data_IF_749398817382
#
_entry.id   IF_749398817382
#
_cell.length_a   1.000
_cell.length_b   1.000
_cell.length_c   1.000
_cell.angle_alpha   90.00
_cell.angle_beta   90.00
_cell.angle_gamma   90.00
#
_symmetry.space_group_name_H-M   'P 1'
#
loop_
_entity.id
_entity.type
_entity.pdbx_description
1 polymer ?
#
# COMPACT_ATOMS: atom_id res chain seq x y z
N UNK A 1 -18.41 -16.75 23.94
CA UNK A 1 -18.79 -17.29 22.50
C UNK A 1 -20.49 -17.41 22.87
N UNK A 2 -20.52 -17.27 21.69
CA UNK A 2 -22.28 -17.08 21.39
C UNK A 2 -22.19 -17.67 20.09
N UNK A 3 -23.89 -18.52 19.86
CA UNK A 3 -24.19 -18.93 18.76
C UNK A 3 -24.91 -18.15 18.03
N UNK A 4 -24.91 -18.31 17.06
CA UNK A 4 -25.96 -17.12 15.99
C UNK A 4 -26.01 -17.44 14.67
N UNK A 5 -27.07 -17.24 13.98
CA UNK A 5 -27.39 -17.30 12.27
C UNK A 5 -26.94 -16.15 11.59
N UNK A 6 -26.41 -16.70 11.01
CA UNK A 6 -26.35 -15.75 9.75
C UNK A 6 -27.31 -15.45 8.84
N UNK A 7 -27.83 -13.83 8.86
CA UNK A 7 -29.27 -14.13 8.39
C UNK A 7 -29.33 -13.07 6.96
N UNK A 8 -28.03 -12.74 6.83
CA UNK A 8 -27.76 -11.73 5.97
C UNK A 8 -26.24 -11.98 5.59
N UNK A 9 -25.73 -12.34 4.41
CA UNK A 9 -24.61 -12.43 3.58
C UNK A 9 -23.86 -11.63 2.18
N UNK A 10 -23.03 -11.34 2.07
CA UNK A 10 -22.69 -10.56 0.80
C UNK A 10 -21.49 -10.97 0.16
N UNK A 11 -21.27 -11.82 -0.83
CA UNK A 11 -20.47 -12.24 -1.08
C UNK A 11 -19.38 -11.28 -1.54
N UNK A 12 -19.61 -10.71 -2.44
CA UNK A 12 -19.04 -9.33 -3.40
C UNK A 12 -17.85 -8.87 -2.21
N UNK A 13 -18.50 -8.16 -1.23
CA UNK A 13 -18.59 -7.37 -0.22
C UNK A 13 -17.59 -8.46 0.75
N UNK A 14 -17.49 -9.19 1.40
CA UNK A 14 -17.38 -10.31 2.33
C UNK A 14 -18.14 -10.03 3.26
N UNK A 15 -19.12 -9.42 3.40
CA UNK A 15 -19.14 -8.98 4.83
C UNK A 15 -21.04 -9.82 5.44
N UNK A 16 -21.01 -9.83 6.50
CA UNK A 16 -22.47 -10.44 6.78
C UNK A 16 -22.64 -9.88 8.42
N UNK A 17 -24.25 -10.14 8.53
CA UNK A 17 -25.06 -10.09 10.27
C UNK A 17 -25.12 -11.42 10.69
N UNK A 18 -24.54 -11.36 11.84
CA UNK A 18 -24.97 -12.64 13.09
C UNK A 18 -26.13 -12.28 13.36
N UNK A 19 -27.25 -12.92 13.37
CA UNK A 19 -28.43 -12.79 14.47
C UNK A 19 -28.09 -13.89 16.08
N UNK A 20 -28.51 -13.40 16.92
CA UNK A 20 -28.34 -14.43 18.27
C UNK A 20 -28.83 -13.88 19.43
N UNK A 21 -29.98 -15.29 19.95
CA UNK A 21 -30.89 -14.43 20.75
C UNK A 21 -30.44 -13.65 22.25
N UNK A 22 -29.47 -14.55 22.55
CA UNK A 22 -28.71 -13.51 23.90
C UNK A 22 -28.12 -11.86 23.43
N UNK A 23 -28.01 -11.82 21.80
CA UNK A 23 -27.63 -10.43 21.42
C UNK A 23 -29.08 -9.17 21.15
N UNK A 24 -29.11 -8.40 21.76
CA UNK A 24 -30.11 -7.72 21.40
C UNK A 24 -30.08 -6.77 19.76
N UNK A 25 -28.84 -7.05 19.08
CA UNK A 25 -28.56 -6.36 17.71
C UNK A 25 -27.70 -7.82 16.93
N UNK A 26 -28.26 -7.46 15.94
CA UNK A 26 -27.56 -8.06 14.45
C UNK A 26 -25.88 -7.73 14.57
N UNK A 27 -24.87 -8.90 14.80
CA UNK A 27 -23.25 -8.55 14.74
C UNK A 27 -22.86 -8.75 13.67
N UNK A 28 -22.13 -7.28 13.27
CA UNK A 28 -21.03 -7.44 11.99
C UNK A 28 -20.30 -8.70 12.27
N UNK A 29 -19.80 -9.38 10.99
CA UNK A 29 -18.80 -10.98 10.81
C UNK A 29 -18.47 -10.26 9.81
N UNK A 30 -16.89 -10.21 9.51
CA UNK A 30 -16.65 -9.62 8.21
C UNK A 30 -15.39 -10.94 7.46
N UNK A 31 -15.42 -11.79 6.28
CA UNK A 31 -15.32 -12.65 5.54
C UNK A 31 -13.49 -12.73 6.05
N UNK A 32 -13.15 -11.87 7.01
CA UNK A 32 -11.41 -12.48 7.40
C UNK A 32 -11.14 -12.87 8.22
N UNK A 33 -12.44 -13.01 9.34
CA UNK A 33 -12.96 -13.61 10.70
C UNK A 33 -13.02 -14.93 9.87
N UNK A 34 -13.50 -15.81 9.12
CA UNK A 34 -13.69 -16.70 8.55
C UNK A 34 -12.52 -17.42 7.71
N UNK A 35 -11.75 -17.06 7.34
CA UNK A 35 -10.59 -17.18 6.82
C UNK A 35 -9.86 -18.62 6.78
N UNK A 36 -10.52 -18.83 7.75
CA UNK A 36 -10.36 -20.33 8.90
C UNK A 36 -10.61 -21.41 8.01
N UNK A 37 -11.72 -21.08 7.38
CA UNK A 37 -13.08 -22.68 7.08
C UNK A 37 -12.55 -23.12 5.79
N UNK A 38 -13.15 -24.28 5.53
CA UNK A 38 -12.92 -25.06 4.50
C UNK A 38 -13.19 -24.33 3.07
N UNK A 39 -14.44 -23.77 3.69
CA UNK A 39 -15.90 -23.30 2.68
C UNK A 39 -15.84 -21.70 2.96
N UNK A 40 -16.34 -21.04 1.85
CA UNK A 40 -17.01 -19.45 1.95
C UNK A 40 -18.40 -19.58 3.11
N UNK A 41 -18.89 -18.83 4.22
CA UNK A 41 -19.75 -18.87 4.85
C UNK A 41 -21.53 -18.43 3.90
N UNK A 42 -22.41 -18.80 4.35
CA UNK A 42 -23.62 -19.13 3.51
C UNK A 42 -24.53 -18.43 4.68
N UNK A 43 -25.72 -17.75 3.86
CA UNK A 43 -26.89 -17.33 4.74
C UNK A 43 -27.76 -18.95 5.08
N UNK A 44 -28.06 -18.26 6.71
CA UNK A 44 -28.20 -19.79 6.93
C UNK A 44 -27.40 -20.01 7.83
N UNK A 45 -26.40 -20.50 7.59
CA UNK A 45 -24.87 -21.02 8.68
C UNK A 45 -25.12 -20.53 9.72
N UNK A 46 -24.94 -21.66 10.72
CA UNK A 46 -24.97 -20.82 12.21
C UNK A 46 -23.25 -21.09 12.46
N UNK A 47 -23.01 -20.09 13.55
CA UNK A 47 -21.68 -19.54 13.45
C UNK A 47 -21.73 -19.36 15.08
N UNK A 48 -20.42 -19.71 15.51
CA UNK A 48 -19.74 -19.42 17.09
C UNK A 48 -18.84 -18.54 17.17
N UNK A 49 -18.96 -17.65 17.97
CA UNK A 49 -18.13 -16.58 17.51
C UNK A 49 -18.36 -15.43 19.09
N UNK A 50 -17.25 -14.60 19.03
CA UNK A 50 -17.32 -14.28 20.44
C UNK A 50 -17.46 -12.58 19.96
N UNK A 51 -17.67 -11.37 20.38
CA UNK A 51 -18.40 -10.29 20.67
C UNK A 51 -16.85 -9.09 20.75
N UNK A 52 -16.74 -8.25 20.18
CA UNK A 52 -15.71 -7.36 20.84
C UNK A 52 -16.73 -5.91 19.88
N UNK A 53 -16.31 -5.23 21.21
CA UNK A 53 -16.65 -3.44 20.14
C UNK A 53 -15.11 -2.84 19.69
N UNK A 54 -15.61 -2.55 18.44
CA UNK A 54 -14.63 -2.09 18.06
C UNK A 54 -15.10 -0.27 17.23
N UNK A 55 -14.71 0.88 17.62
CA UNK A 55 -15.09 1.68 17.38
C UNK A 55 -16.98 2.53 17.49
N UNK A 56 -17.17 1.99 18.91
CA UNK A 56 -18.70 1.45 18.91
C UNK A 56 -19.51 0.48 18.46
N UNK A 57 -19.34 0.19 17.29
CA UNK A 57 -20.13 -0.87 16.60
C UNK A 57 -19.43 -2.38 17.20
N UNK A 58 -20.71 -3.12 16.97
CA UNK A 58 -20.45 -4.66 18.01
C UNK A 58 -19.92 -5.75 16.30
N UNK A 59 -18.53 -6.28 16.71
CA UNK A 59 -18.16 -6.96 15.55
C UNK A 59 -17.93 -8.49 16.25
N UNK A 60 -17.87 -9.45 15.33
CA UNK A 60 -17.57 -10.78 15.65
C UNK A 60 -16.19 -11.31 15.51
N UNK A 61 -15.51 -11.89 16.23
CA UNK A 61 -13.94 -12.28 16.04
C UNK A 61 -14.24 -14.14 16.40
N UNK A 62 -13.02 -14.48 16.40
CA UNK A 62 -12.77 -16.07 16.47
C UNK A 62 -14.23 -16.84 15.92
N UNK A 63 -14.49 -16.38 15.36
CA UNK A 63 -15.24 -16.95 14.52
C UNK A 63 -15.48 -18.42 13.92
N UNK A 64 -16.30 -19.29 14.19
CA UNK A 64 -16.70 -20.91 13.79
C UNK A 64 -17.90 -20.90 12.90
N UNK A 65 -17.65 -21.58 11.88
CA UNK A 65 -19.02 -22.13 11.10
C UNK A 65 -18.99 -23.69 11.62
N UNK A 66 -20.70 -24.02 12.19
CA UNK A 66 -20.64 -24.76 13.06
C UNK A 66 -20.89 -26.56 11.69
N UNK A 67 -20.19 -27.24 11.81
CA UNK A 67 -20.22 -29.10 10.47
C UNK A 67 -19.48 -28.29 9.63
N UNK A 68 -18.60 -27.17 10.03
CA UNK A 68 -17.26 -26.87 8.73
C UNK A 68 -16.08 -26.89 9.24
N UNK A 69 -15.48 -27.74 8.65
CA UNK A 69 -13.67 -28.35 8.47
C UNK A 69 -12.83 -26.87 8.66
N UNK A 70 -12.23 -26.88 9.87
CA UNK A 70 -11.28 -25.65 9.63
C UNK A 70 -10.24 -26.60 8.43
N UNK A 71 -9.72 -25.58 7.66
CA UNK A 71 -8.34 -25.06 6.65
C UNK A 71 -7.16 -25.35 7.55
N UNK A 72 -6.50 -26.94 6.97
CA UNK A 72 -5.03 -27.08 7.86
C UNK A 72 -4.42 -25.85 7.09
N UNK A 73 -3.67 -24.89 7.84
CA UNK A 73 -2.90 -24.14 7.62
C UNK A 73 -1.42 -25.70 6.94
N UNK A 74 -1.17 -25.09 5.43
CA UNK A 74 0.20 -25.32 5.32
C UNK A 74 1.19 -24.63 5.82
N UNK A 75 1.69 -24.46 6.99
CA UNK A 75 3.00 -23.70 7.64
C UNK A 75 4.07 -23.81 5.84
N UNK A 76 3.89 -23.24 5.30
CA UNK A 76 4.92 -23.07 4.61
C UNK A 76 5.83 -22.29 5.46
N UNK A 77 7.15 -22.98 6.14
CA UNK A 77 8.08 -22.48 6.25
C UNK A 77 9.10 -21.22 5.47
N UNK A 78 9.07 -20.33 5.13
CA UNK A 78 9.81 -19.50 4.08
C UNK A 78 11.10 -19.86 4.94
N UNK A 79 11.74 -21.04 4.24
CA UNK A 79 13.05 -21.43 4.38
C UNK A 79 13.77 -19.55 3.88
N UNK A 80 14.17 -18.99 4.52
CA UNK A 80 14.87 -17.49 3.63
C UNK A 80 16.33 -18.31 3.77
N UNK A 81 16.70 -18.56 2.35
CA UNK A 81 17.63 -19.20 2.19
C UNK A 81 18.71 -17.62 2.09
N UNK A 82 19.28 -17.63 2.84
CA UNK A 82 20.42 -16.25 2.72
C UNK A 82 21.32 -16.04 1.60
N UNK A 83 20.91 -15.48 0.64
CA UNK A 83 21.31 -15.49 -0.59
C UNK A 83 23.04 -14.93 -0.20
N UNK A 84 24.22 -15.71 -0.25
CA UNK A 84 25.79 -15.24 0.02
C UNK A 84 26.26 -14.69 -1.47
N UNK A 85 26.23 -13.22 -1.67
CA UNK A 85 27.30 -12.99 -2.50
C UNK A 85 27.90 -11.94 -1.94
N UNK A 86 29.43 -12.14 -1.83
CA UNK A 86 30.48 -11.65 -0.92
C UNK A 86 30.92 -10.68 -2.06
N UNK A 87 31.45 -10.80 -3.47
CA UNK A 87 31.96 -10.47 -4.42
C UNK A 87 31.66 -9.34 -5.20
N UNK A 88 30.90 -8.42 -4.50
CA UNK A 88 30.51 -7.50 -4.93
C UNK A 88 31.33 -6.20 -4.49
N UNK A 89 31.64 -6.18 -3.02
CA UNK A 89 32.46 -4.71 -2.49
C UNK A 89 34.17 -4.51 -3.09
N UNK A 90 34.61 -5.48 -3.39
CA UNK A 90 35.92 -5.37 -3.91
C UNK A 90 36.16 -4.88 -4.90
N UNK A 91 35.51 -5.08 -6.02
CA UNK A 91 35.52 -4.28 -7.11
C UNK A 91 35.18 -2.51 -7.32
N UNK A 92 34.55 -1.87 -6.35
CA UNK A 92 34.10 -1.14 -6.03
C UNK A 92 35.16 0.04 -5.44
N UNK A 93 35.68 -0.81 -4.15
CA UNK A 93 37.23 0.12 -3.44
C UNK A 93 38.29 0.05 -4.52
N UNK A 94 38.65 -0.94 -5.36
CA UNK A 94 40.12 -1.03 -6.28
C UNK A 94 39.42 0.48 -7.67
N UNK A 95 38.41 0.60 -7.57
CA UNK A 95 37.76 1.49 -8.90
C UNK A 95 37.78 2.86 -8.24
N UNK A 96 37.63 3.21 -6.82
CA UNK A 96 37.58 4.42 -6.25
C UNK A 96 39.33 4.66 -5.85
N UNK A 97 39.64 3.30 -5.67
CA UNK A 97 41.58 4.09 -5.16
C UNK A 97 42.09 4.62 -6.73
N UNK A 98 41.99 3.68 -7.41
CA UNK A 98 42.98 4.42 -8.58
C UNK A 98 42.44 6.03 -9.43
N UNK A 99 40.76 6.01 -8.79
CA UNK A 99 40.17 7.20 -9.51
C UNK A 99 40.61 7.88 -8.40
N UNK A 100 40.53 8.21 -7.27
CA UNK A 100 41.25 9.33 -6.02
C UNK A 100 43.08 9.28 -6.52
N UNK A 101 43.93 7.89 -6.74
CA UNK A 101 45.03 8.36 -7.58
C UNK A 101 45.41 9.40 -8.42
N UNK A 102 44.48 8.62 -9.62
CA UNK A 102 44.57 9.97 -10.72
C UNK A 102 44.43 11.42 -10.65
N UNK A 103 43.53 11.79 -9.33
CA UNK A 103 42.75 12.98 -8.97
C UNK A 103 43.91 13.59 -8.45
N UNK A 104 44.51 12.98 -7.82
CA UNK A 104 45.85 13.67 -6.72
C UNK A 104 46.87 14.44 -7.52
N UNK A 105 47.54 13.59 -8.60
CA UNK A 105 48.37 13.39 -9.84
C UNK A 105 48.10 15.20 -10.62
N UNK A 106 46.75 15.79 -10.82
CA UNK A 106 45.70 16.43 -11.80
C UNK A 106 46.51 18.19 -11.12
N UNK A 107 47.12 18.35 -9.42
CA UNK A 107 46.67 20.03 -9.36
C UNK A 107 47.56 20.35 -10.01
N UNK A 108 48.83 20.37 -10.22
CA UNK A 108 49.44 21.48 -10.44
C UNK A 108 49.68 22.45 -11.29
N UNK A 109 48.22 22.04 -12.46
CA UNK A 109 48.27 22.74 -13.59
C UNK A 109 47.44 23.69 -14.17
N UNK A 110 46.99 24.51 -13.25
CA UNK A 110 46.27 26.10 -13.86
C UNK A 110 46.17 27.01 -13.02
N UNK A 111 46.97 28.01 -13.38
CA UNK A 111 47.01 29.38 -13.26
C UNK A 111 46.29 30.24 -13.83
N UNK A 112 46.08 31.45 -13.07
CA UNK A 112 44.97 32.65 -13.33
C UNK A 112 43.78 32.84 -13.26
N UNK A 113 43.54 33.81 -12.15
CA UNK A 113 42.15 34.60 -11.47
C UNK A 113 41.39 35.31 -12.88
N UNK A 114 40.48 34.83 -13.56
CA UNK A 114 39.39 36.08 -14.15
C UNK A 114 38.28 35.97 -13.47
N UNK A 115 38.55 37.49 -13.28
CA UNK A 115 37.32 38.28 -12.82
C UNK A 115 35.54 37.51 -12.63
N UNK A 116 35.53 37.29 -11.74
CA UNK A 116 34.24 37.13 -10.77
C UNK A 116 32.75 38.32 -11.67
N UNK A 117 32.05 38.10 -12.65
CA UNK A 117 31.54 39.28 -12.99
C UNK A 117 29.89 38.45 -12.13
N UNK A 118 29.45 38.88 -11.22
CA UNK A 118 28.26 38.89 -10.70
C UNK A 118 26.86 39.61 -11.32
N UNK A 119 26.30 38.74 -11.43
CA UNK A 119 24.68 38.73 -12.05
C UNK A 119 23.60 38.67 -10.84
N UNK A 120 22.65 39.13 -10.22
CA UNK A 120 22.03 38.85 -9.48
C UNK A 120 20.98 37.96 -9.29
N UNK A 121 19.96 37.84 -7.78
CA UNK A 121 19.50 36.93 -7.69
C UNK A 121 18.01 36.87 -8.55
N UNK A 122 18.20 35.95 -9.52
CA UNK A 122 16.58 35.04 -9.80
C UNK A 122 16.62 34.16 -9.59
N UNK A 123 15.51 33.97 -8.56
CA UNK A 123 14.65 32.24 -8.08
C UNK A 123 14.57 31.72 -9.16
N UNK A 124 15.56 30.95 -9.47
CA UNK A 124 15.22 29.63 -9.87
C UNK A 124 14.23 29.17 -9.40
N UNK A 125 12.64 28.55 -10.16
CA UNK A 125 11.79 27.66 -9.10
C UNK A 125 12.74 26.45 -9.88
N UNK A 126 12.88 26.08 -9.08
CA UNK A 126 13.28 24.21 -8.47
C UNK A 126 12.20 23.58 -9.21
N UNK A 127 10.95 23.70 -10.09
CA UNK A 127 10.30 22.81 -10.29
C UNK A 127 10.79 21.66 -11.16
N UNK A 128 11.40 20.40 -10.75
CA UNK A 128 11.76 19.51 -12.33
C UNK A 128 10.32 19.26 -13.18
N UNK A 129 10.78 19.71 -14.29
CA UNK A 129 9.55 19.39 -15.23
C UNK A 129 9.42 18.35 -15.31
N UNK A 130 8.55 17.44 -14.16
CA UNK A 130 8.36 15.78 -14.63
C UNK A 130 7.62 15.65 -15.71
N UNK A 131 7.90 15.01 -16.45
CA UNK A 131 6.93 14.51 -17.60
C UNK A 131 6.32 13.44 -17.57
N UNK A 132 5.07 13.51 -17.13
CA UNK A 132 4.01 12.59 -16.95
C UNK A 132 3.54 11.08 -18.25
N UNK A 133 3.59 10.71 -17.55
CA UNK A 133 3.12 9.55 -18.78
C UNK A 133 1.82 8.52 -18.18
N UNK A 134 0.94 8.60 -19.09
CA UNK A 134 0.28 7.58 -19.16
C UNK A 134 0.69 5.54 -18.65
N UNK A 135 0.35 5.32 -17.47
CA UNK A 135 0.90 4.34 -17.26
C UNK A 135 0.03 2.95 -16.94
N UNK A 136 -1.63 3.68 -16.59
CA UNK A 136 -2.39 2.63 -16.86
C UNK A 136 -2.49 3.19 -15.46
N UNK A 137 -2.40 3.59 -14.00
CA UNK A 137 -2.43 4.19 -12.69
C UNK A 137 -4.18 4.66 -13.07
N UNK A 138 -4.80 4.21 -11.58
CA UNK A 138 -6.26 4.86 -11.65
C UNK A 138 -6.63 5.64 -10.62
N UNK A 139 -5.70 5.35 -9.64
CA UNK A 139 -6.23 5.56 -8.01
C UNK A 139 -4.92 6.60 -7.57
N UNK A 140 -5.08 6.70 -6.34
CA UNK A 140 -4.26 8.18 -5.45
C UNK A 140 -3.38 7.35 -4.99
N UNK A 141 -3.46 6.27 -4.36
CA UNK A 141 -2.21 5.24 -4.11
C UNK A 141 -1.07 5.49 -4.77
N UNK A 142 -1.43 5.50 -5.91
CA UNK A 142 -0.66 4.82 -7.29
C UNK A 142 0.25 6.56 -7.76
N UNK A 143 0.07 7.77 -6.96
CA UNK A 143 0.53 8.95 -7.62
C UNK A 143 1.42 9.16 -6.77
N UNK A 144 2.47 9.94 -6.74
CA UNK A 144 3.83 10.62 -6.24
C UNK A 144 3.33 11.92 -5.46
N UNK A 145 2.61 12.80 -6.70
CA UNK A 145 2.20 14.13 -6.57
C UNK A 145 0.75 14.43 -6.97
N UNK A 146 0.09 15.30 -5.96
CA UNK A 146 -0.54 16.12 -6.91
C UNK A 146 -0.76 16.77 -8.13
N UNK A 147 0.02 17.48 -8.67
CA UNK A 147 -0.01 17.15 -9.89
C UNK A 147 0.13 16.53 -10.93
N UNK A 148 0.69 15.30 -10.64
CA UNK A 148 0.81 14.29 -11.59
C UNK A 148 -0.61 13.68 -11.38
N UNK A 149 -1.49 13.77 -10.17
CA UNK A 149 -2.97 12.86 -10.45
C UNK A 149 -3.75 14.30 -11.11
N UNK A 150 -3.50 14.97 -11.06
CA UNK A 150 -4.38 16.59 -12.05
C UNK A 150 -3.73 16.48 -13.69
N UNK A 151 -2.63 15.76 -13.68
CA UNK A 151 -2.32 15.55 -15.05
C UNK A 151 -3.05 14.33 -15.45
N UNK A 152 -3.07 13.29 -14.65
CA UNK A 152 -3.47 12.04 -15.36
C UNK A 152 -5.28 11.69 -15.59
N UNK A 153 -6.39 12.94 -14.75
CA UNK A 153 -7.35 12.97 -15.08
C UNK A 153 -7.57 13.62 -16.37
N UNK A 154 -6.94 14.83 -16.92
CA UNK A 154 -6.75 15.22 -17.82
C UNK A 154 -6.29 14.67 -19.13
N UNK A 155 -5.33 14.11 -18.89
CA UNK A 155 -4.65 13.05 -20.26
C UNK A 155 -4.37 11.58 -20.19
N UNK A 156 -5.52 11.19 -19.36
CA UNK A 156 -5.00 9.27 -19.22
C UNK A 156 -6.63 9.22 -19.53
N UNK A 157 -6.76 7.86 -20.18
CA UNK A 157 -8.29 7.19 -19.89
C UNK A 157 -8.62 6.12 -18.44
N UNK A 158 -9.56 6.39 -18.33
CA UNK A 158 -10.06 5.37 -17.03
C UNK A 158 -9.53 5.51 -15.52
N UNK A 159 -9.49 6.99 -15.49
CA UNK A 159 -9.02 7.06 -14.03
C UNK A 159 -10.08 7.03 -12.98
N UNK A 160 -9.58 7.03 -11.79
CA UNK A 160 -10.41 7.00 -10.71
C UNK A 160 -10.34 7.17 -9.44
N UNK A 161 -9.82 8.54 -9.57
CA UNK A 161 -9.75 9.25 -8.68
C UNK A 161 -9.98 10.34 -8.03
N UNK A 162 -10.66 11.37 -9.38
CA UNK A 162 -11.73 12.28 -8.83
C UNK A 162 -12.96 11.77 -9.03
N UNK A 163 -13.48 11.53 -7.96
CA UNK A 163 -14.57 11.16 -7.44
C UNK A 163 -15.89 11.65 -7.94
N UNK A 164 -16.19 13.02 -7.55
CA UNK A 164 -16.81 14.19 -7.79
C UNK A 164 -16.89 14.92 -8.97
N UNK A 165 -15.80 14.47 -9.39
CA UNK A 165 -15.26 15.10 -11.27
C UNK A 165 -15.05 16.98 -11.35
N UNK A 166 -14.90 17.11 -10.30
CA UNK A 166 -14.40 18.98 -10.23
C UNK A 166 -13.63 19.17 -10.45
N UNK A 167 -12.40 18.04 -10.75
CA UNK A 167 -11.19 18.41 -11.41
C UNK A 167 -10.14 18.55 -10.07
N UNK A 168 -10.30 17.93 -9.01
CA UNK A 168 -9.53 18.05 -7.88
C UNK A 168 -9.37 16.84 -7.29
N UNK A 169 -8.17 15.80 -7.95
CA UNK A 169 -8.13 14.25 -7.64
C UNK A 169 -7.68 14.44 -6.31
N UNK A 170 -8.11 13.08 -5.27
CA UNK A 170 -6.73 12.69 -4.64
C UNK A 170 -7.80 13.43 -3.12
N UNK A 171 -8.55 14.14 -2.76
CA UNK A 171 -8.91 14.74 -1.71
C UNK A 171 -9.03 14.74 -0.85
N UNK A 172 -9.58 13.21 -0.91
CA UNK A 172 -9.31 12.42 0.10
C UNK A 172 -8.48 11.93 0.91
N UNK A 173 -7.26 11.82 0.63
CA UNK A 173 -6.39 11.12 0.90
C UNK A 173 -5.14 12.40 1.51
N UNK A 174 -5.00 12.09 2.49
CA UNK A 174 -4.17 13.52 3.38
C UNK A 174 -2.73 13.14 2.81
N UNK A 175 -2.24 12.57 2.20
CA UNK A 175 -0.59 12.71 1.39
C UNK A 175 -0.86 13.45 0.69
N UNK A 176 -1.60 14.30 0.16
CA UNK A 176 -1.88 15.27 -0.53
C UNK A 176 -2.29 16.87 -0.40
#
# INVERSE_FOLDING_TARGET
MYRGKLVNWNDDKGFGFISAAELSSNTFIHISTLKHMSRPPKQGDYIHFEVERHEGKTRATNARIEGVAAKKFKNSKSTNKPGANKLVPVLVVGVMSVLLFNYLDFTEQVGSPRAIQQIPDTAVDTTPRQTFKCDGRQYCSQMRSREEAVFFIRNCPNTKMDGDNDGNPCESDSRF
#
